data_IF_390240882652
#
_entry.id   IF_390240882652
#
_cell.length_a   1.000
_cell.length_b   1.000
_cell.length_c   1.000
_cell.angle_alpha   90.00
_cell.angle_beta   90.00
_cell.angle_gamma   90.00
#
_symmetry.space_group_name_H-M   'P 1'
#
loop_
_entity.id
_entity.type
_entity.pdbx_description
1 polymer ?
#
# COMPACT_ATOMS: atom_id res chain seq x y z
N UNK A 1 -10.33 27.99 13.11
CA UNK A 1 -10.04 27.62 11.56
C UNK A 1 -8.91 28.14 10.89
N UNK A 2 -7.75 27.37 10.87
CA UNK A 2 -6.48 27.66 9.90
C UNK A 2 -7.35 26.68 8.52
N UNK A 3 -7.80 27.42 7.54
CA UNK A 3 -7.56 27.42 6.22
C UNK A 3 -6.83 26.32 6.08
N UNK A 4 -6.49 25.36 5.66
CA UNK A 4 -5.68 24.90 4.88
C UNK A 4 -5.81 25.07 3.72
N UNK A 5 -4.81 26.26 2.79
CA UNK A 5 -4.83 26.27 1.18
C UNK A 5 -4.34 24.70 0.91
N UNK A 6 -4.99 24.17 -0.26
CA UNK A 6 -4.53 23.00 -0.75
C UNK A 6 -3.93 24.31 -2.10
N UNK A 7 -2.77 24.21 -2.12
CA UNK A 7 -1.67 24.43 -3.57
C UNK A 7 -2.12 23.39 -4.36
N UNK A 8 -2.97 23.29 -5.60
CA UNK A 8 -2.99 22.72 -6.44
C UNK A 8 -1.88 22.69 -7.09
N UNK A 9 -1.94 21.18 -7.03
CA UNK A 9 -0.37 20.70 -7.92
C UNK A 9 -0.73 21.52 -9.51
N UNK A 10 0.79 21.48 -10.34
CA UNK A 10 0.38 21.67 -11.51
C UNK A 10 1.36 20.66 -12.71
N UNK A 11 0.97 20.00 -13.65
CA UNK A 11 1.87 19.25 -14.68
C UNK A 11 3.67 19.14 -14.20
N UNK A 12 3.90 20.16 -14.06
CA UNK A 12 5.39 20.74 -14.03
C UNK A 12 5.66 19.59 -12.47
N UNK A 13 4.92 19.68 -11.52
CA UNK A 13 5.51 19.20 -10.34
C UNK A 13 5.54 17.49 -10.26
N UNK A 14 5.16 16.73 -11.21
CA UNK A 14 5.58 15.31 -11.42
C UNK A 14 6.10 15.20 -12.02
N UNK A 15 7.21 14.02 -12.15
CA UNK A 15 8.15 13.00 -12.34
C UNK A 15 7.07 12.89 -13.80
N UNK A 16 8.13 13.03 -15.02
CA UNK A 16 7.74 12.94 -16.50
C UNK A 16 8.24 11.87 -16.86
N UNK A 17 7.70 11.10 -18.00
CA UNK A 17 8.57 9.90 -18.97
C UNK A 17 8.97 10.85 -19.90
N UNK A 18 10.67 11.08 -20.47
CA UNK A 18 10.76 11.39 -21.68
C UNK A 18 11.60 10.16 -22.51
N UNK A 19 11.17 9.42 -23.22
CA UNK A 19 11.73 8.13 -24.46
C UNK A 19 11.91 7.02 -23.30
N UNK A 20 13.24 6.56 -22.72
CA UNK A 20 13.20 5.95 -21.62
C UNK A 20 13.15 5.85 -20.15
N UNK A 21 13.22 7.33 -20.17
CA UNK A 21 14.15 8.24 -18.68
C UNK A 21 13.05 8.44 -17.98
N UNK A 22 13.04 8.16 -16.43
CA UNK A 22 11.98 9.21 -15.51
C UNK A 22 13.18 10.52 -15.50
N UNK A 23 12.41 11.60 -15.75
CA UNK A 23 12.20 13.23 -15.64
C UNK A 23 12.02 13.68 -13.92
N UNK A 24 12.87 14.19 -13.29
CA UNK A 24 12.19 15.39 -12.34
C UNK A 24 11.89 16.46 -12.96
N UNK A 25 11.11 16.95 -11.79
CA UNK A 25 11.00 18.43 -11.97
C UNK A 25 11.62 19.57 -12.38
N UNK A 26 12.36 19.11 -11.97
CA UNK A 26 14.16 20.14 -12.38
C UNK A 26 14.56 19.70 -13.82
N UNK A 27 13.99 18.71 -14.50
CA UNK A 27 14.80 18.25 -15.48
C UNK A 27 15.81 17.47 -15.36
N UNK A 28 16.09 16.78 -14.26
CA UNK A 28 17.48 15.92 -14.18
C UNK A 28 16.68 14.77 -14.86
N UNK A 29 17.54 13.97 -14.58
CA UNK A 29 17.25 12.33 -14.40
C UNK A 29 16.94 12.00 -13.41
N UNK A 30 15.81 10.90 -13.34
CA UNK A 30 15.54 10.36 -12.04
C UNK A 30 15.53 9.26 -12.03
N UNK A 31 16.74 8.60 -11.02
CA UNK A 31 16.82 7.29 -10.82
C UNK A 31 15.99 6.86 -9.40
N UNK A 32 15.32 5.82 -9.64
CA UNK A 32 14.61 5.09 -8.45
C UNK A 32 15.70 4.58 -7.54
N UNK A 33 16.07 4.88 -6.61
CA UNK A 33 16.93 4.75 -5.22
C UNK A 33 16.15 4.07 -4.06
N UNK A 34 15.63 3.31 -3.46
CA UNK A 34 14.49 3.37 -2.29
C UNK A 34 14.28 1.24 -2.32
N UNK A 35 13.29 1.14 -1.17
CA UNK A 35 13.37 0.09 -0.24
C UNK A 35 11.53 -0.15 -0.76
N UNK A 36 11.05 -1.15 -0.16
CA UNK A 36 10.11 -1.45 0.08
C UNK A 36 9.38 -1.74 1.48
N UNK A 37 8.40 -0.72 1.94
CA UNK A 37 7.55 -1.25 3.08
C UNK A 37 6.43 -2.78 3.23
N UNK A 38 7.18 -3.70 2.97
CA UNK A 38 6.50 -5.21 3.10
C UNK A 38 6.31 -5.36 4.63
N UNK A 39 5.47 -6.37 4.20
CA UNK A 39 4.84 -7.02 5.52
C UNK A 39 3.62 -6.03 6.61
N UNK A 40 3.66 -4.59 5.84
CA UNK A 40 3.40 -3.55 6.43
C UNK A 40 1.57 -4.04 6.13
N UNK A 41 0.95 -3.27 4.84
CA UNK A 41 -0.38 -3.09 4.17
C UNK A 41 -1.00 -4.38 3.77
N UNK A 42 0.70 -5.46 3.73
CA UNK A 42 -0.29 -7.02 3.04
C UNK A 42 0.68 -7.85 3.75
N UNK A 43 0.48 -8.13 4.96
CA UNK A 43 1.05 -9.37 5.34
C UNK A 43 1.72 -10.96 5.21
N UNK A 44 2.60 -10.99 5.33
CA UNK A 44 3.35 -12.27 4.07
C UNK A 44 3.95 -13.49 5.33
N UNK A 45 3.43 -14.44 5.48
CA UNK A 45 4.17 -15.44 6.55
C UNK A 45 5.36 -15.27 7.11
N UNK A 46 6.04 -15.85 5.56
CA UNK A 46 7.52 -15.53 5.69
C UNK A 46 8.35 -14.66 6.69
N UNK A 47 7.74 -13.23 6.58
CA UNK A 47 8.13 -12.27 7.44
C UNK A 47 8.04 -12.23 8.54
N UNK A 48 6.90 -12.92 8.84
CA UNK A 48 6.59 -13.34 10.58
C UNK A 48 7.62 -14.63 11.23
N UNK A 49 8.39 -15.25 10.07
CA UNK A 49 8.72 -16.65 10.36
C UNK A 49 8.14 -17.68 10.41
N UNK A 50 6.87 -17.74 9.81
CA UNK A 50 5.99 -18.86 9.33
C UNK A 50 6.37 -19.61 8.55
N UNK A 51 6.16 -21.09 8.60
CA UNK A 51 6.85 -21.86 7.45
C UNK A 51 5.63 -22.30 6.71
N UNK A 52 4.33 -22.18 7.04
CA UNK A 52 3.92 -22.71 6.31
C UNK A 52 2.31 -21.63 6.74
N UNK A 53 1.87 -20.72 6.90
CA UNK A 53 0.68 -19.25 7.03
C UNK A 53 1.50 -18.63 6.30
N UNK A 54 0.69 -18.11 5.40
CA UNK A 54 1.82 -17.59 4.01
C UNK A 54 0.76 -16.24 4.27
N UNK A 55 -0.59 -16.42 3.99
CA UNK A 55 -1.71 -14.93 3.32
C UNK A 55 -1.90 -14.51 4.69
N UNK A 56 -2.10 -13.17 4.33
CA UNK A 56 -3.05 -12.31 5.43
C UNK A 56 -4.00 -12.98 5.89
N UNK A 57 -5.02 -13.44 5.37
CA UNK A 57 -5.88 -14.48 5.77
C UNK A 57 -5.71 -15.72 6.38
N UNK A 58 -4.76 -16.05 6.59
CA UNK A 58 -4.37 -17.39 7.42
C UNK A 58 -3.85 -17.53 8.30
N UNK A 59 -2.88 -15.97 8.67
CA UNK A 59 -2.32 -15.57 9.86
C UNK A 59 -3.65 -14.83 10.31
N UNK A 60 -4.34 -14.52 9.83
CA UNK A 60 -5.43 -14.25 10.80
C UNK A 60 -6.35 -15.03 11.36
N UNK A 61 -6.64 -15.67 10.77
CA UNK A 61 -7.41 -17.28 11.00
C UNK A 61 -6.35 -17.72 12.28
N UNK A 62 -5.54 -17.90 12.34
CA UNK A 62 -4.51 -18.27 13.25
C UNK A 62 -4.53 -17.49 14.11
N UNK A 63 -4.60 -16.34 14.20
CA UNK A 63 -4.28 -15.36 15.24
C UNK A 63 -5.97 -15.65 16.23
N UNK A 64 -6.88 -15.60 15.50
CA UNK A 64 -7.95 -15.52 15.84
C UNK A 64 -8.30 -17.27 16.48
N UNK A 65 -7.58 -18.47 16.43
CA UNK A 65 -7.67 -19.34 17.08
C UNK A 65 -6.66 -19.41 17.57
N UNK A 66 -5.64 -18.57 18.34
CA UNK A 66 -4.88 -18.20 19.47
C UNK A 66 -5.33 -17.57 20.66
N UNK A 67 -5.94 -16.27 20.35
CA UNK A 67 -6.28 -15.25 21.12
C UNK A 67 -8.05 -14.68 21.20
N UNK A 68 -8.24 -15.41 20.08
CA UNK A 68 -9.58 -14.94 20.12
C UNK A 68 -10.26 -13.96 19.01
N UNK A 69 -11.22 -13.24 17.90
CA UNK A 69 -11.41 -12.21 17.03
C UNK A 69 -11.02 -11.23 17.56
N UNK A 70 -11.52 -11.01 18.84
CA UNK A 70 -11.51 -9.12 19.21
C UNK A 70 -10.24 -9.05 19.79
N UNK A 71 -9.13 -9.45 20.30
CA UNK A 71 -7.37 -9.59 20.51
C UNK A 71 -7.23 -9.40 18.96
N UNK A 72 -7.20 -10.01 18.37
CA UNK A 72 -6.86 -10.38 16.78
C UNK A 72 -6.88 -9.00 15.82
N UNK A 73 -8.25 -8.53 15.95
CA UNK A 73 -8.31 -7.47 15.59
C UNK A 73 -7.78 -6.09 16.48
N UNK A 74 -7.71 -6.08 17.63
CA UNK A 74 -6.83 -5.29 18.07
C UNK A 74 -5.23 -4.99 18.01
N UNK A 75 -4.64 -6.62 17.84
CA UNK A 75 -3.12 -6.84 17.15
C UNK A 75 -3.21 -6.17 16.43
N UNK A 76 -4.03 -6.09 15.30
CA UNK A 76 -4.31 -5.73 13.61
C UNK A 76 -4.09 -4.19 13.85
N UNK A 77 -4.93 -3.64 14.89
CA UNK A 77 -4.86 -1.99 14.69
C UNK A 77 -3.79 -1.27 15.26
N UNK A 78 -3.05 -2.54 16.65
CA UNK A 78 -1.52 -2.30 16.70
C UNK A 78 -0.45 -2.22 15.74
N UNK A 79 -0.83 -3.21 15.02
CA UNK A 79 0.85 -3.64 14.39
C UNK A 79 0.61 -2.73 12.92
N UNK A 80 -1.05 -2.34 12.44
CA UNK A 80 -0.96 -1.08 11.29
C UNK A 80 -0.28 0.38 11.68
N UNK A 81 -0.77 0.45 12.76
CA UNK A 81 -0.16 1.73 13.69
C UNK A 81 1.11 2.00 14.24
N UNK A 82 1.62 0.98 14.29
CA UNK A 82 3.25 0.93 14.80
C UNK A 82 4.07 0.00 14.06
N UNK A 83 3.79 -0.83 13.30
CA UNK A 83 5.13 -1.33 12.00
C UNK A 83 5.91 -0.88 11.22
N UNK A 84 5.35 0.45 10.51
CA UNK A 84 5.78 1.51 9.67
C UNK A 84 5.06 2.86 10.36
N UNK A 85 6.23 3.54 10.64
CA UNK A 85 5.98 4.85 11.02
C UNK A 85 6.69 5.68 10.61
N UNK A 86 6.47 7.54 10.94
CA UNK A 86 7.09 8.77 10.44
C UNK A 86 8.48 8.17 10.69
N UNK A 87 9.13 7.60 11.70
CA UNK A 87 10.57 7.16 11.91
C UNK A 87 11.17 6.67 10.85
N UNK A 88 10.26 6.07 10.75
CA UNK A 88 11.32 4.42 9.57
C UNK A 88 11.35 5.77 8.21
N UNK A 89 10.09 5.72 8.25
CA UNK A 89 10.16 7.19 6.77
C UNK A 89 11.51 7.84 6.56
N UNK A 90 11.86 8.62 8.08
CA UNK A 90 12.98 9.70 8.27
C UNK A 90 14.08 8.36 8.12
N UNK A 91 14.18 7.98 8.58
CA UNK A 91 15.20 6.82 8.57
C UNK A 91 15.65 6.47 7.29
N UNK A 92 14.79 5.90 6.46
CA UNK A 92 14.62 5.64 5.07
C UNK A 92 15.46 6.79 4.10
N UNK A 93 14.85 7.90 4.13
CA UNK A 93 15.38 9.10 3.93
C UNK A 93 16.94 9.80 3.74
N UNK A 94 17.01 9.33 5.34
CA UNK A 94 18.55 9.20 5.97
C UNK A 94 19.63 8.47 5.19
N UNK A 95 19.25 7.72 4.59
CA UNK A 95 20.42 6.52 4.11
C UNK A 95 20.93 6.80 2.36
N UNK A 96 19.73 8.34 2.26
CA UNK A 96 20.22 8.69 0.65
C UNK A 96 18.91 8.10 -0.50
N UNK A 97 18.15 7.36 0.28
CA UNK A 97 16.41 7.00 -0.88
C UNK A 97 16.04 8.45 -1.18
N UNK A 98 15.38 8.01 -2.63
CA UNK A 98 14.31 9.19 -2.78
C UNK A 98 12.97 8.60 -3.08
N UNK A 99 12.80 7.14 -2.65
CA UNK A 99 11.48 6.30 -3.48
C UNK A 99 11.15 4.93 -2.32
N UNK A 100 10.09 5.14 -1.93
CA UNK A 100 9.63 3.79 -1.31
C UNK A 100 8.60 3.36 -2.37
N UNK A 101 8.23 1.89 -2.24
CA UNK A 101 7.44 1.24 -2.50
C UNK A 101 6.44 0.58 -1.63
N UNK A 102 4.84 1.12 -1.70
CA UNK A 102 3.96 0.47 -0.87
C UNK A 102 3.43 -0.72 -0.86
N UNK A 103 3.50 -2.12 -0.87
CA UNK A 103 2.64 -3.19 -1.02
C UNK A 103 1.55 -2.74 0.14
N UNK A 104 0.29 -3.08 -0.85
CA UNK A 104 -0.91 -2.84 0.26
C UNK A 104 -1.84 -4.11 -0.42
N UNK A 105 -2.80 -4.80 0.21
CA UNK A 105 -4.33 -5.70 -0.08
C UNK A 105 -5.36 -4.84 -0.24
N UNK A 106 -5.95 -5.37 -1.84
CA UNK A 106 -7.29 -4.47 -2.57
C UNK A 106 -7.89 -4.55 -1.16
N UNK A 107 -8.43 -5.59 -0.06
CA UNK A 107 -9.53 -4.93 1.01
C UNK A 107 -9.28 -4.15 1.79
N UNK A 108 -8.27 -2.69 1.84
CA UNK A 108 -8.28 -1.93 2.45
C UNK A 108 -8.73 -0.59 1.85
N UNK A 109 -9.46 -0.91 0.52
CA UNK A 109 -10.19 -0.24 -0.11
C UNK A 109 -11.39 -0.87 -0.42
N UNK A 110 -11.66 -1.59 0.37
CA UNK A 110 -12.86 -2.04 0.15
C UNK A 110 -13.57 -1.79 1.79
N UNK A 111 -15.01 -2.38 1.88
CA UNK A 111 -16.14 -2.37 2.99
C UNK A 111 -15.58 -4.07 3.93
N UNK A 112 -14.72 -4.87 3.33
CA UNK A 112 -14.60 -6.22 3.44
C UNK A 112 -13.74 -6.04 5.06
N UNK A 113 -13.55 -6.71 6.17
CA UNK A 113 -12.27 -6.84 6.65
C UNK A 113 -11.40 -7.31 6.78
N UNK A 114 -10.34 -6.47 7.04
CA UNK A 114 -8.90 -6.87 6.99
C UNK A 114 -7.63 -6.28 7.71
N UNK A 115 -7.16 -7.15 8.62
CA UNK A 115 -6.23 -6.87 8.84
C UNK A 115 -7.28 -6.22 10.26
N UNK A 116 -7.96 -6.92 11.00
CA UNK A 116 -9.06 -6.26 11.99
C UNK A 116 -10.28 -5.56 11.23
N UNK A 117 -10.72 -4.69 11.82
CA UNK A 117 -12.33 -4.11 11.42
C UNK A 117 -11.70 -3.03 10.57
N UNK A 118 -11.91 -3.49 9.23
CA UNK A 118 -11.37 -2.27 7.93
C UNK A 118 -12.47 -1.45 7.88
N UNK A 119 -12.66 -0.24 8.12
CA UNK A 119 -13.57 0.88 7.04
C UNK A 119 -13.05 1.30 5.82
N UNK A 120 -13.93 1.98 5.02
CA UNK A 120 -13.80 1.87 3.39
C UNK A 120 -12.67 2.63 3.16
N UNK A 121 -12.73 3.77 4.00
CA UNK A 121 -11.86 4.93 4.58
C UNK A 121 -10.01 4.61 4.80
N UNK A 122 -9.98 3.28 5.50
CA UNK A 122 -8.59 3.08 6.05
C UNK A 122 -7.32 2.80 4.92
N UNK A 123 -7.74 2.57 3.92
CA UNK A 123 -6.69 2.30 2.79
C UNK A 123 -6.22 3.92 2.66
N UNK A 124 -6.89 4.61 2.32
CA UNK A 124 -6.94 6.41 1.85
C UNK A 124 -6.00 6.73 3.02
N UNK A 125 -6.70 6.94 4.59
CA UNK A 125 -5.49 7.43 5.42
C UNK A 125 -4.93 6.81 6.06
N UNK A 126 -4.23 5.80 5.55
CA UNK A 126 -3.26 5.01 5.97
C UNK A 126 -1.95 5.60 4.53
N UNK A 127 -2.45 5.50 3.51
CA UNK A 127 -1.65 6.49 1.84
C UNK A 127 -1.42 7.46 2.55
N UNK A 128 -2.59 8.26 2.97
CA UNK A 128 -2.23 9.52 2.76
C UNK A 128 -1.45 9.84 3.88
N UNK A 129 -1.45 9.39 5.25
CA UNK A 129 0.15 9.61 6.19
C UNK A 129 1.10 9.32 5.77
N UNK A 130 1.53 8.27 4.90
CA UNK A 130 2.50 7.73 3.93
C UNK A 130 2.99 8.62 3.52
N UNK A 131 2.36 8.95 2.29
CA UNK A 131 2.33 10.44 1.27
C UNK A 131 3.02 11.96 2.30
N UNK A 132 2.21 11.99 3.00
CA UNK A 132 2.60 13.40 3.83
C UNK A 132 4.13 13.05 4.79
N UNK A 133 4.34 11.96 5.69
CA UNK A 133 5.68 11.41 5.92
C UNK A 133 6.29 11.17 4.50
N UNK A 134 6.65 11.16 2.97
CA UNK A 134 7.62 11.08 2.08
C UNK A 134 7.37 12.40 1.74
N UNK A 135 6.44 13.17 1.25
CA UNK A 135 6.76 14.57 1.13
C UNK A 135 7.65 15.42 2.09
N UNK A 136 7.41 15.32 3.24
CA UNK A 136 8.36 16.43 4.21
C UNK A 136 9.33 15.79 3.95
N UNK A 137 9.73 14.51 3.97
CA UNK A 137 11.41 13.73 3.92
C UNK A 137 12.32 13.83 2.22
N UNK A 138 11.30 14.52 1.32
CA UNK A 138 11.68 14.02 -0.08
C UNK A 138 11.44 12.99 -0.70
N UNK A 139 10.99 11.77 -0.51
CA UNK A 139 10.62 10.68 -1.12
C UNK A 139 9.42 10.82 -1.96
N UNK A 140 9.65 10.06 -2.87
CA UNK A 140 8.55 9.71 -3.57
C UNK A 140 7.89 7.98 -3.23
N UNK A 141 6.29 7.74 -3.68
CA UNK A 141 6.06 6.60 -3.14
C UNK A 141 5.73 5.87 -4.83
N UNK A 142 5.78 4.86 -4.94
CA UNK A 142 5.11 4.01 -5.67
C UNK A 142 3.72 2.82 -5.33
N UNK A 143 2.91 3.09 -5.37
CA UNK A 143 1.73 2.18 -4.79
C UNK A 143 1.38 0.77 -5.67
N UNK A 144 1.63 -0.48 -4.55
CA UNK A 144 1.73 -1.59 -5.52
C UNK A 144 0.16 -2.34 -4.64
N UNK A 145 -0.63 -2.74 -5.50
CA UNK A 145 -1.40 -3.55 -5.29
C UNK A 145 -1.11 -5.02 -5.18
N UNK A 146 -0.37 -5.28 -4.11
CA UNK A 146 0.30 -6.73 -4.33
C UNK A 146 -0.84 -7.86 -4.01
N UNK A 147 -1.48 -7.55 -3.49
CA UNK A 147 -2.98 -8.67 -3.50
C UNK A 147 -3.95 -8.51 -3.85
N UNK A 148 -4.13 -8.52 -5.28
CA UNK A 148 -5.37 -8.24 -6.26
C UNK A 148 -6.89 -8.80 -6.04
N UNK A 149 -7.73 -8.52 -6.40
CA UNK A 149 -9.30 -9.55 -6.38
C UNK A 149 -9.14 -10.52 -7.05
N UNK A 150 -9.20 -11.99 -6.19
CA UNK A 150 -9.40 -12.86 -7.08
C UNK A 150 -7.90 -13.66 -6.40
N UNK A 151 -6.89 -12.94 -6.77
CA UNK A 151 -5.80 -13.86 -6.43
C UNK A 151 -5.07 -13.58 -8.06
N UNK A 152 -3.74 -13.59 -8.42
CA UNK A 152 -2.92 -13.22 -9.25
C UNK A 152 -2.38 -14.22 -9.47
N UNK A 153 -1.50 -15.40 -8.23
CA UNK A 153 -0.50 -15.89 -8.84
C UNK A 153 -1.41 -17.38 -8.14
N UNK A 154 -2.35 -17.64 -8.34
CA UNK A 154 -2.87 -19.04 -7.52
C UNK A 154 -2.38 -19.70 -6.62
N UNK A 155 -1.79 -18.81 -5.65
CA UNK A 155 -0.54 -19.52 -4.48
C UNK A 155 -1.14 -18.33 -3.41
N UNK A 156 -1.18 -19.56 -2.22
CA UNK A 156 -2.12 -18.46 -1.07
C UNK A 156 -1.03 -17.19 -0.15
N UNK A 157 -0.08 -17.17 -1.02
CA UNK A 157 0.63 -15.83 -0.30
C UNK A 157 0.00 -14.33 -0.43
N UNK A 158 -0.65 -14.57 -2.04
CA UNK A 158 -1.42 -13.61 -2.55
C UNK A 158 -3.19 -13.42 -2.03
N UNK A 159 -3.04 -14.18 -0.77
CA UNK A 159 -4.87 -14.65 -0.62
C UNK A 159 -5.82 -15.44 -1.43
N UNK A 160 -5.30 -16.15 -2.60
CA UNK A 160 -5.86 -16.71 -3.39
C UNK A 160 -6.12 -18.10 -2.57
N UNK A 161 -7.15 -18.37 -3.46
CA UNK A 161 -7.91 -19.90 -2.87
C UNK A 161 -6.63 -21.06 -4.05
N UNK A 162 -5.73 -21.20 -4.61
CA UNK A 162 -5.60 -22.46 -5.24
C UNK A 162 -6.02 -21.90 -6.46
N UNK A 163 -5.99 -21.13 -7.18
CA UNK A 163 -6.23 -20.84 -8.56
C UNK A 163 -6.66 -18.97 -8.68
N UNK A 164 -5.63 -18.37 -9.67
CA UNK A 164 -5.31 -17.37 -9.88
C UNK A 164 -6.75 -16.32 -10.43
N UNK A 165 -7.95 -16.17 -10.21
CA UNK A 165 -9.06 -15.93 -10.06
C UNK A 165 -9.12 -14.90 -11.16
N UNK A 166 -8.15 -13.67 -10.36
CA UNK A 166 -8.21 -12.15 -11.33
C UNK A 166 -8.28 -12.15 -12.66
N UNK A 167 -7.75 -13.69 -13.07
CA UNK A 167 -7.18 -13.78 -14.77
C UNK A 167 -8.66 -13.92 -15.61
N UNK A 168 -9.73 -14.76 -14.78
CA UNK A 168 -10.60 -15.79 -15.44
C UNK A 168 -11.64 -15.06 -15.02
N UNK A 169 -11.60 -14.07 -13.65
CA UNK A 169 -13.20 -13.81 -13.00
C UNK A 169 -13.64 -12.19 -13.37
N UNK A 170 -14.26 -12.27 -14.51
CA UNK A 170 -14.86 -10.89 -15.19
C UNK A 170 -15.32 -9.58 -13.52
N UNK A 171 -15.75 -10.26 -12.08
CA UNK A 171 -16.06 -9.76 -11.10
C UNK A 171 -15.32 -9.71 -10.29
N UNK A 172 -13.65 -10.02 -10.82
CA UNK A 172 -12.49 -9.74 -9.98
C UNK A 172 -11.59 -8.86 -10.29
N UNK A 173 -11.99 -9.20 -11.89
CA UNK A 173 -11.43 -8.10 -12.87
C UNK A 173 -11.99 -6.57 -12.60
N UNK A 174 -12.88 -6.66 -12.63
CA UNK A 174 -14.27 -5.30 -12.58
C UNK A 174 -14.21 -4.97 -11.10
N UNK A 175 -13.41 -5.54 -10.14
CA UNK A 175 -13.33 -4.69 -8.41
C UNK A 175 -11.66 -4.14 -8.33
N UNK A 176 -11.02 -5.06 -9.27
CA UNK A 176 -9.56 -4.60 -9.67
C UNK A 176 -9.84 -2.94 -10.50
N UNK A 177 -10.11 -2.93 -11.47
CA UNK A 177 -10.45 -1.83 -12.02
C UNK A 177 -11.32 -0.45 -11.16
N UNK A 178 -11.94 -1.17 -10.32
CA UNK A 178 -12.86 0.23 -10.04
C UNK A 178 -12.06 0.71 -8.49
N UNK A 179 -11.02 0.02 -7.82
CA UNK A 179 -10.30 0.09 -6.92
C UNK A 179 -9.34 1.16 -7.36
N UNK A 180 -8.90 0.45 -8.69
CA UNK A 180 -7.50 1.27 -9.22
C UNK A 180 -8.20 2.66 -9.83
N UNK A 181 -9.33 3.37 -10.09
CA UNK A 181 -10.20 3.72 -10.26
C UNK A 181 -10.53 5.07 -8.96
N UNK A 182 -10.87 4.24 -8.06
CA UNK A 182 -10.87 5.23 -6.76
C UNK A 182 -9.80 6.02 -6.59
N UNK A 183 -8.61 5.23 -6.40
CA UNK A 183 -7.16 5.39 -5.91
C UNK A 183 -6.88 6.78 -6.97
N UNK A 184 -6.69 6.39 -8.42
CA UNK A 184 -6.25 6.92 -9.69
C UNK A 184 -6.80 8.58 -9.46
N UNK A 185 -7.96 8.52 -9.13
CA UNK A 185 -9.14 9.60 -9.13
C UNK A 185 -9.03 10.40 -7.48
N UNK A 186 -8.69 9.68 -6.23
CA UNK A 186 -8.18 10.68 -5.49
C UNK A 186 -6.74 10.92 -4.75
N UNK A 187 -6.18 10.60 -5.80
CA UNK A 187 -4.30 10.79 -5.82
C UNK A 187 -3.93 11.75 -7.36
N UNK A 188 -5.08 11.60 -8.08
CA UNK A 188 -4.89 12.53 -9.21
C UNK A 188 -3.70 13.45 -9.67
N UNK A 189 -4.15 14.35 -8.52
CA UNK A 189 -3.12 16.11 -8.45
C UNK A 189 -2.01 15.86 -7.02
N UNK A 190 -1.66 14.54 -7.12
CA UNK A 190 -0.62 14.33 -6.01
C UNK A 190 0.85 13.75 -6.67
N UNK A 191 1.55 15.14 -6.82
CA UNK A 191 2.78 14.50 -7.36
C UNK A 191 3.69 13.74 -6.41
N UNK A 192 3.85 13.11 -5.06
CA UNK A 192 4.31 12.71 -4.63
C UNK A 192 4.49 11.33 -4.82
N UNK A 193 3.22 10.59 -5.43
CA UNK A 193 2.85 9.73 -6.09
C UNK A 193 3.77 9.44 -7.60
N UNK A 194 4.73 8.26 -7.66
CA UNK A 194 5.09 8.06 -9.02
C UNK A 194 4.35 7.15 -9.94
#
# INVERSE_FOLDING_TARGET
GCATTTVKSSPEDFIRIEGQDLIAPDGSKFFIKGTNLGNWLNPEGYMFGFSKTNSARMIDQMFCEMVGPDFTAEFWEMFKDNYVTRADIEFIASTGANTIRLPFHYKLFTDEDYMGRTVAQDGFERVDSVITWCRDNGLYVILDMHDAPGGQTGDNIDDSYGYPWLLESEKSQQLFCDIWRKIADYYKDEPVIL
#
